data_IF_429514223294
#
_entry.id   IF_429514223294
#
_cell.length_a   1.000
_cell.length_b   1.000
_cell.length_c   1.000
_cell.angle_alpha   90.00
_cell.angle_beta   90.00
_cell.angle_gamma   90.00
#
_symmetry.space_group_name_H-M   'P 1'
#
loop_
_entity.id
_entity.type
_entity.pdbx_description
1 polymer ?
#
# COMPACT_ATOMS: atom_id res chain seq x y z
N UNK A 1 -31.15 12.53 0.83
CA UNK A 1 -29.89 13.45 1.60
C UNK A 1 -29.91 13.00 2.54
N UNK A 2 -28.85 12.09 3.02
CA UNK A 2 -28.66 11.78 4.82
C UNK A 2 -26.93 12.10 4.62
N UNK A 3 -27.18 13.27 5.58
CA UNK A 3 -26.00 13.37 6.37
C UNK A 3 -24.67 12.33 6.95
N UNK A 4 -23.71 12.08 6.51
CA UNK A 4 -22.70 11.15 7.29
C UNK A 4 -21.88 11.99 8.15
N UNK A 5 -22.33 11.69 9.27
CA UNK A 5 -21.54 12.16 10.53
C UNK A 5 -19.88 11.25 10.31
N UNK A 6 -19.14 11.86 10.17
CA UNK A 6 -17.49 10.84 10.58
C UNK A 6 -17.09 11.06 12.45
N UNK A 7 -16.83 10.01 12.19
CA UNK A 7 -16.19 9.44 13.87
C UNK A 7 -14.70 9.46 13.54
N UNK A 8 -13.69 9.90 14.17
CA UNK A 8 -12.30 9.83 14.10
C UNK A 8 -12.02 9.44 15.27
N UNK A 9 -12.02 7.69 16.33
CA UNK A 9 -11.08 7.17 16.87
C UNK A 9 -9.60 7.98 17.21
N UNK A 10 -10.07 8.53 18.39
CA UNK A 10 -8.02 8.95 18.81
C UNK A 10 -8.43 8.61 20.43
N UNK A 11 -7.71 7.78 20.77
CA UNK A 11 -7.10 7.62 22.34
C UNK A 11 -6.87 8.08 23.02
N UNK A 12 -6.44 8.86 23.86
CA UNK A 12 -5.80 9.50 24.55
C UNK A 12 -4.82 8.36 26.10
N UNK A 13 -3.52 8.55 25.87
CA UNK A 13 -2.75 7.68 26.73
C UNK A 13 -2.16 6.35 26.10
N UNK A 14 -0.65 6.57 25.57
CA UNK A 14 -0.65 4.97 25.15
C UNK A 14 -1.00 4.07 23.75
N UNK A 15 -0.55 4.31 22.70
CA UNK A 15 -0.55 4.01 21.48
C UNK A 15 -1.26 2.36 21.68
N UNK A 16 -2.35 1.61 21.30
CA UNK A 16 -2.73 0.90 21.10
C UNK A 16 -2.34 0.49 19.57
N UNK A 17 -2.10 -0.53 19.32
CA UNK A 17 -1.58 -0.79 17.65
C UNK A 17 -2.65 -1.95 17.77
N UNK A 18 -3.94 -2.11 17.11
CA UNK A 18 -4.81 -3.03 16.90
C UNK A 18 -4.56 -3.53 15.70
N UNK A 19 -3.91 -5.11 16.19
CA UNK A 19 -4.13 -6.12 14.91
C UNK A 19 -5.76 -5.79 14.19
N UNK A 20 -5.54 -5.50 13.07
CA UNK A 20 -6.10 -5.36 11.74
C UNK A 20 -7.84 -5.48 12.01
N UNK A 21 -8.12 -4.04 12.05
CA UNK A 21 -9.41 -3.45 11.52
C UNK A 21 -9.46 -3.53 10.37
N UNK A 22 -10.13 -3.79 9.18
CA UNK A 22 -10.67 -3.29 8.23
C UNK A 22 -11.85 -2.59 8.29
N UNK A 23 -11.39 -1.14 7.97
CA UNK A 23 -12.78 -0.66 7.98
C UNK A 23 -12.37 0.14 6.41
N UNK A 24 -13.00 -0.83 5.68
CA UNK A 24 -12.95 -0.49 4.14
C UNK A 24 -14.31 0.53 3.95
N UNK A 25 -14.21 1.66 3.16
CA UNK A 25 -15.02 3.11 3.03
C UNK A 25 -14.87 4.22 3.37
N UNK A 26 -13.77 4.74 3.83
CA UNK A 26 -13.25 6.07 3.82
C UNK A 26 -12.77 6.73 2.54
N UNK A 27 -13.46 6.77 1.78
CA UNK A 27 -12.77 7.91 0.54
C UNK A 27 -13.16 9.68 0.83
N UNK A 28 -12.27 10.02 1.11
CA UNK A 28 -11.79 11.70 1.12
C UNK A 28 -12.29 12.51 2.19
N UNK A 29 -11.26 12.90 3.16
CA UNK A 29 -11.16 14.36 3.30
C UNK A 29 -9.99 14.44 4.35
N UNK A 30 -9.03 14.59 3.13
CA UNK A 30 -7.54 15.44 3.69
C UNK A 30 -7.56 16.74 3.14
N UNK A 31 -8.07 17.67 4.08
CA UNK A 31 -8.03 19.10 3.20
C UNK A 31 -6.65 19.24 3.72
N UNK A 32 -5.90 20.18 2.07
CA UNK A 32 -4.74 20.90 2.29
C UNK A 32 -4.63 21.82 3.04
N UNK A 33 -3.29 21.71 3.46
CA UNK A 33 -2.90 22.82 4.35
C UNK A 33 -2.45 23.98 3.43
N UNK A 34 -3.49 25.02 3.74
CA UNK A 34 -2.83 25.93 2.72
C UNK A 34 -1.73 26.41 2.94
N UNK A 35 -0.87 27.15 1.90
CA UNK A 35 0.42 27.68 2.33
C UNK A 35 0.36 28.93 2.83
N UNK A 36 1.09 29.69 3.68
CA UNK A 36 1.18 30.76 4.60
C UNK A 36 1.56 31.54 3.45
N UNK A 37 0.83 32.36 3.25
CA UNK A 37 1.00 33.59 2.57
C UNK A 37 2.11 34.87 3.37
N UNK A 38 2.59 35.15 2.18
CA UNK A 38 3.41 36.36 2.77
C UNK A 38 2.76 36.95 3.65
N UNK A 39 3.61 38.04 4.88
CA UNK A 39 2.66 38.91 5.04
C UNK A 39 2.43 39.95 4.50
N UNK A 40 1.36 40.49 4.20
CA UNK A 40 1.59 42.22 3.55
C UNK A 40 1.53 43.16 4.21
N UNK A 41 1.51 44.19 3.84
CA UNK A 41 1.87 45.54 4.42
C UNK A 41 0.76 45.69 5.13
N UNK A 42 0.36 46.11 6.49
CA UNK A 42 -0.50 46.81 7.00
C UNK A 42 -1.34 47.36 6.91
N UNK A 43 -2.30 47.00 6.44
CA UNK A 43 -3.71 47.89 5.95
C UNK A 43 -4.15 48.55 7.12
N UNK A 44 -4.42 49.92 7.05
CA UNK A 44 -5.66 50.83 8.00
C UNK A 44 -6.86 50.01 8.39
N UNK A 45 -6.54 50.05 9.95
CA UNK A 45 -7.90 49.34 10.70
C UNK A 45 -9.25 49.70 10.68
N UNK A 46 -10.13 49.00 9.95
CA UNK A 46 -11.60 49.05 9.98
C UNK A 46 -12.24 49.13 10.85
N UNK A 47 -13.45 50.21 11.29
CA UNK A 47 -14.48 50.24 12.21
C UNK A 47 -14.85 49.11 12.87
N UNK A 48 -14.74 49.10 13.73
CA UNK A 48 -14.87 47.43 15.08
C UNK A 48 -16.68 47.58 15.01
N UNK A 49 -16.49 45.68 14.84
CA UNK A 49 -17.80 45.08 14.71
C UNK A 49 -18.68 45.20 16.05
N UNK A 50 -20.09 45.22 15.98
CA UNK A 50 -20.47 45.50 17.57
C UNK A 50 -20.13 43.76 18.02
N UNK A 51 -20.68 43.64 19.64
CA UNK A 51 -20.46 42.85 20.58
C UNK A 51 -21.70 41.78 20.15
N UNK A 52 -21.28 40.44 19.80
CA UNK A 52 -22.09 39.29 20.29
C UNK A 52 -22.48 38.60 21.28
N UNK A 53 -23.30 38.35 21.88
CA UNK A 53 -23.70 38.26 23.14
C UNK A 53 -22.82 37.14 24.22
N UNK A 54 -22.44 37.42 25.58
CA UNK A 54 -22.12 36.80 26.09
C UNK A 54 -22.46 35.63 26.42
N UNK A 55 -22.44 34.05 25.93
CA UNK A 55 -22.64 33.39 26.94
C UNK A 55 -22.12 32.55 27.94
N UNK A 56 -22.89 33.35 29.38
CA UNK A 56 -22.38 32.58 30.27
C UNK A 56 -22.19 31.32 31.10
N UNK A 57 -21.68 30.67 30.24
CA UNK A 57 -21.30 29.36 30.92
C UNK A 57 -20.22 28.10 30.13
N UNK A 58 -18.83 28.97 30.15
CA UNK A 58 -17.40 28.74 29.41
C UNK A 58 -16.95 27.48 30.82
N UNK A 59 -17.61 27.13 31.47
CA UNK A 59 -16.66 26.05 32.21
C UNK A 59 -17.54 24.31 32.36
N UNK A 60 -17.32 24.03 30.59
CA UNK A 60 -16.81 22.46 30.51
C UNK A 60 -16.09 21.93 29.93
N UNK A 61 -14.89 21.57 30.79
CA UNK A 61 -14.09 20.63 30.87
C UNK A 61 -14.95 19.51 29.94
N UNK A 62 -14.77 19.35 28.70
CA UNK A 62 -14.76 18.38 28.38
C UNK A 62 -13.77 17.11 28.74
N UNK A 63 -14.52 16.76 29.53
CA UNK A 63 -14.56 15.25 30.41
C UNK A 63 -15.19 14.46 29.05
N UNK A 64 -14.42 13.90 28.29
CA UNK A 64 -14.45 12.98 27.65
C UNK A 64 -14.21 11.80 28.32
N UNK A 65 -14.76 11.24 29.07
CA UNK A 65 -15.04 9.86 29.92
C UNK A 65 -16.53 9.75 29.01
N UNK A 66 -16.76 9.36 27.12
CA UNK A 66 -16.87 8.87 26.97
C UNK A 66 -16.40 7.04 27.52
N UNK A 67 -17.46 6.98 29.20
CA UNK A 67 -16.98 5.60 29.45
C UNK A 67 -17.32 4.70 27.89
N UNK A 68 -16.72 3.29 27.70
CA UNK A 68 -17.33 2.63 27.35
C UNK A 68 -18.33 2.06 27.96
N UNK A 69 -19.70 2.32 26.58
CA UNK A 69 -20.75 2.40 27.40
C UNK A 69 -21.01 1.31 27.35
N UNK A 70 -20.76 -0.08 28.01
CA UNK A 70 -21.25 -1.01 27.88
C UNK A 70 -22.48 -0.90 27.57
N UNK A 71 -23.09 -0.93 26.20
CA UNK A 71 -24.66 -0.87 26.12
C UNK A 71 -24.52 -2.38 25.26
N UNK A 72 -25.33 -3.39 26.62
CA UNK A 72 -25.98 -4.58 26.67
C UNK A 72 -26.72 -4.72 25.72
N UNK A 73 -27.02 -3.87 24.27
CA UNK A 73 -27.26 -4.58 23.28
C UNK A 73 -26.57 -5.44 22.88
N UNK A 74 -27.56 -7.15 23.29
CA UNK A 74 -26.92 -7.88 22.63
C UNK A 74 -27.09 -8.03 21.57
N UNK A 75 -27.85 -7.87 20.79
CA UNK A 75 -28.01 -7.78 19.19
C UNK A 75 -27.43 -6.21 18.53
N UNK A 76 -27.23 -6.36 17.05
CA UNK A 76 -26.37 -5.25 16.52
C UNK A 76 -27.53 -5.27 15.30
N UNK A 77 -28.40 -3.50 15.65
CA UNK A 77 -29.51 -3.33 14.43
C UNK A 77 -28.81 -1.98 14.27
N UNK A 78 -29.90 -1.52 13.58
CA UNK A 78 -29.32 -0.46 12.75
C UNK A 78 -29.10 0.78 13.47
N UNK A 79 -29.60 1.48 14.70
CA UNK A 79 -29.25 2.10 15.36
C UNK A 79 -27.44 2.11 16.33
N UNK A 80 -27.23 0.65 16.51
CA UNK A 80 -26.14 0.36 16.54
C UNK A 80 -25.10 0.12 15.44
N UNK A 81 -25.08 0.27 14.22
CA UNK A 81 -24.08 0.14 13.39
C UNK A 81 -23.18 1.05 13.36
N UNK A 82 -21.57 0.42 13.08
CA UNK A 82 -20.22 1.31 13.75
C UNK A 82 -20.21 1.12 14.83
N UNK A 83 -20.98 0.74 16.32
CA UNK A 83 -20.31 0.32 17.30
C UNK A 83 -19.38 -0.39 17.51
N UNK A 84 -18.08 -0.31 18.60
CA UNK A 84 -17.19 -1.31 19.29
C UNK A 84 -17.96 -1.84 20.26
N UNK A 85 -17.92 -3.32 20.30
CA UNK A 85 -18.18 -3.59 21.32
C UNK A 85 -17.47 -4.69 22.11
N UNK A 86 -16.42 -4.67 23.38
CA UNK A 86 -15.49 -5.49 24.10
C UNK A 86 -16.25 -6.73 24.80
N UNK A 87 -16.53 -8.01 24.49
CA UNK A 87 -16.79 -8.78 25.02
C UNK A 87 -15.81 -9.64 26.08
N UNK A 88 -16.16 -9.21 27.30
CA UNK A 88 -15.29 -9.21 28.76
C UNK A 88 -14.55 -10.98 29.01
N UNK A 89 -15.95 -11.68 28.54
CA UNK A 89 -16.00 -12.81 28.66
C UNK A 89 -15.03 -13.55 27.90
N UNK A 90 -15.17 -13.06 26.55
CA UNK A 90 -13.95 -13.80 25.48
C UNK A 90 -12.54 -13.22 25.43
N UNK A 91 -12.40 -11.98 25.82
CA UNK A 91 -11.70 -10.64 25.59
C UNK A 91 -11.51 -10.43 23.91
N UNK A 92 -12.60 -10.23 23.54
CA UNK A 92 -13.39 -10.29 21.48
C UNK A 92 -13.36 -9.07 21.87
N UNK A 93 -13.13 -7.94 20.82
CA UNK A 93 -13.42 -6.93 20.72
C UNK A 93 -14.32 -7.15 19.50
N UNK A 94 -15.62 -6.63 19.09
CA UNK A 94 -16.67 -6.50 17.87
C UNK A 94 -17.14 -5.56 17.37
N UNK A 95 -17.41 -5.38 15.94
CA UNK A 95 -17.95 -4.06 15.51
C UNK A 95 -19.23 -4.08 15.05
N UNK A 96 -20.32 -3.53 14.79
CA UNK A 96 -21.72 -3.94 14.38
C UNK A 96 -21.87 -3.54 13.20
N UNK A 97 -21.59 -4.33 11.92
CA UNK A 97 -21.90 -3.83 10.84
C UNK A 97 -23.19 -5.20 10.41
N UNK A 98 -23.95 -4.10 9.23
CA UNK A 98 -25.22 -4.81 8.47
C UNK A 98 -25.67 -6.02 9.58
N UNK A 99 -26.25 -4.90 10.40
CA UNK A 99 -26.89 -5.80 11.93
C UNK A 99 -26.59 -7.43 12.03
N UNK A 100 -25.47 -7.56 12.55
CA UNK A 100 -24.16 -8.45 12.86
C UNK A 100 -23.45 -8.51 13.27
N UNK A 101 -22.99 -8.66 14.45
CA UNK A 101 -21.03 -8.24 15.49
C UNK A 101 -20.58 -9.13 14.67
N UNK A 102 -19.68 -8.20 14.11
CA UNK A 102 -17.78 -9.25 13.77
C UNK A 102 -16.96 -8.72 14.50
N UNK A 103 -16.17 -9.98 14.84
CA UNK A 103 -15.57 -9.81 15.94
C UNK A 103 -13.95 -9.53 14.94
N UNK A 104 -13.39 -7.95 15.65
CA UNK A 104 -12.49 -8.11 15.12
C UNK A 104 -11.42 -9.02 15.41
N UNK A 105 -10.20 -9.28 14.34
CA UNK A 105 -9.12 -9.99 15.30
C UNK A 105 -8.12 -9.25 15.69
N UNK A 106 -8.33 -9.33 16.86
CA UNK A 106 -6.88 -8.62 17.38
C UNK A 106 -6.06 -9.89 17.79
N UNK A 107 -4.46 -9.73 17.14
CA UNK A 107 -3.70 -11.08 17.62
C UNK A 107 -3.67 -10.48 18.71
N UNK A 108 -3.16 -11.24 19.90
CA UNK A 108 -2.57 -10.60 20.93
C UNK A 108 -1.33 -10.61 20.75
N UNK A 109 0.11 -9.57 21.94
CA UNK A 109 1.04 -9.62 21.42
C UNK A 109 1.73 -10.71 22.07
N UNK A 110 1.04 -11.75 23.02
CA UNK A 110 1.47 -12.69 23.20
C UNK A 110 1.30 -14.12 22.64
N UNK A 111 0.63 -14.04 21.48
CA UNK A 111 0.42 -15.58 20.26
C UNK A 111 1.82 -14.90 19.36
N UNK A 112 2.55 -14.12 19.59
CA UNK A 112 4.02 -14.23 18.59
C UNK A 112 4.54 -15.38 18.46
N UNK A 113 4.51 -16.49 17.58
CA UNK A 113 4.70 -17.37 17.66
C UNK A 113 6.26 -17.76 17.71
N UNK A 114 7.22 -16.61 17.39
CA UNK A 114 8.04 -16.06 17.43
C UNK A 114 8.76 -15.25 18.07
N UNK A 115 8.65 -15.13 19.26
CA UNK A 115 8.91 -14.21 20.23
C UNK A 115 10.63 -14.41 20.81
N UNK A 116 11.41 -13.06 20.36
CA UNK A 116 11.41 -12.05 19.93
C UNK A 116 11.07 -11.99 18.16
N UNK A 117 9.94 -11.12 17.57
CA UNK A 117 10.19 -11.27 16.42
C UNK A 117 11.24 -11.06 15.42
N UNK A 118 11.70 -12.10 15.00
CA UNK A 118 12.94 -11.35 13.80
C UNK A 118 12.58 -10.31 12.67
N UNK A 119 13.61 -10.14 12.22
CA UNK A 119 13.71 -8.91 11.25
C UNK A 119 12.88 -8.88 9.89
N UNK A 120 13.18 -10.01 8.98
CA UNK A 120 12.23 -10.59 8.18
C UNK A 120 11.74 -11.73 8.00
N UNK A 121 11.22 -12.60 6.81
CA UNK A 121 10.50 -13.57 6.59
C UNK A 121 12.50 -14.88 6.66
N UNK A 122 13.10 -13.90 6.17
CA UNK A 122 14.50 -14.50 5.87
C UNK A 122 14.79 -15.28 7.18
N UNK A 123 15.05 -14.35 7.63
CA UNK A 123 15.90 -14.23 9.39
C UNK A 123 15.06 -15.32 9.89
N UNK A 124 13.66 -15.41 9.96
CA UNK A 124 13.36 -16.33 10.77
C UNK A 124 13.16 -18.17 9.91
N UNK A 125 13.56 -18.08 8.87
CA UNK A 125 13.62 -19.38 7.72
C UNK A 125 15.21 -19.30 8.33
N UNK A 126 16.35 -18.38 8.44
CA UNK A 126 17.55 -19.08 8.56
C UNK A 126 17.92 -19.75 10.25
N UNK A 127 16.78 -18.88 10.94
CA UNK A 127 17.22 -19.68 12.57
C UNK A 127 15.75 -21.11 12.71
N UNK A 128 15.98 -21.90 11.95
CA UNK A 128 14.89 -22.94 11.48
C UNK A 128 13.67 -22.56 12.52
N UNK A 129 13.00 -21.42 12.24
CA UNK A 129 12.02 -20.95 12.93
C UNK A 129 10.96 -21.08 12.03
N UNK A 130 10.88 -21.52 10.74
CA UNK A 130 9.88 -21.72 9.89
C UNK A 130 8.58 -22.54 10.35
N UNK A 131 7.43 -22.61 10.05
CA UNK A 131 6.64 -23.40 10.09
C UNK A 131 5.61 -23.82 8.89
N UNK A 132 6.38 -22.92 7.78
CA UNK A 132 5.52 -23.05 6.54
C UNK A 132 5.33 -21.92 6.21
N UNK A 133 4.49 -21.58 4.70
CA UNK A 133 4.11 -20.36 4.32
C UNK A 133 2.84 -19.83 5.22
N UNK A 134 2.64 -18.40 5.36
CA UNK A 134 1.69 -17.70 6.35
C UNK A 134 2.11 -16.74 6.80
N UNK A 135 1.15 -16.19 7.65
CA UNK A 135 1.54 -14.85 8.33
C UNK A 135 2.70 -14.78 9.36
N UNK A 136 3.45 -14.41 9.77
CA UNK A 136 4.74 -14.45 10.63
C UNK A 136 4.57 -12.40 11.35
N UNK A 137 4.88 -12.78 12.37
CA UNK A 137 5.29 -11.80 13.34
C UNK A 137 6.83 -11.11 12.93
N UNK A 138 7.06 -10.07 12.21
CA UNK A 138 7.95 -9.53 11.99
C UNK A 138 8.53 -8.03 12.46
N UNK A 139 9.91 -7.58 12.85
CA UNK A 139 10.25 -6.30 13.16
C UNK A 139 11.63 -5.63 12.19
N UNK A 140 11.23 -5.88 11.19
CA UNK A 140 12.51 -4.96 10.64
C UNK A 140 13.21 -4.14 10.97
N UNK A 141 13.05 -3.16 12.17
CA UNK A 141 13.96 -2.26 12.95
C UNK A 141 14.56 -3.09 13.69
N UNK A 142 14.60 -3.95 14.13
CA UNK A 142 15.37 -4.95 15.39
C UNK A 142 15.32 -4.33 16.72
N UNK A 143 14.69 -3.53 16.79
CA UNK A 143 14.44 -2.73 18.38
C UNK A 143 12.67 -3.18 18.83
N UNK A 144 12.10 -2.90 19.80
CA UNK A 144 11.22 -2.04 20.37
C UNK A 144 9.69 -2.84 19.63
N UNK A 145 9.66 -4.06 20.27
CA UNK A 145 8.96 -5.21 19.63
C UNK A 145 7.63 -4.67 19.40
N UNK A 146 7.00 -4.08 21.05
CA UNK A 146 5.52 -3.55 21.17
C UNK A 146 5.05 -2.50 19.94
N UNK A 147 6.28 -1.83 19.63
CA UNK A 147 6.12 -0.89 18.52
C UNK A 147 6.08 -0.84 17.15
N UNK A 148 6.73 -1.61 16.89
CA UNK A 148 7.78 -1.71 15.45
C UNK A 148 7.73 -3.39 14.82
N UNK A 149 7.18 -4.37 15.78
CA UNK A 149 6.90 -5.64 15.01
C UNK A 149 4.94 -5.10 14.38
N UNK A 150 5.47 -5.96 13.26
CA UNK A 150 3.63 -6.33 12.42
C UNK A 150 3.71 -7.78 12.24
N UNK A 151 2.74 -8.09 11.20
CA UNK A 151 2.62 -9.20 10.47
C UNK A 151 2.33 -8.97 8.96
N UNK A 152 3.46 -9.62 8.44
CA UNK A 152 3.81 -9.72 7.25
C UNK A 152 3.37 -11.51 6.69
N UNK A 153 2.94 -11.53 5.52
CA UNK A 153 2.80 -12.90 4.94
C UNK A 153 4.58 -13.19 4.57
N UNK A 154 4.53 -14.10 5.18
CA UNK A 154 5.99 -14.99 4.55
C UNK A 154 5.56 -16.28 3.45
N UNK A 155 6.39 -16.15 2.57
CA UNK A 155 6.61 -17.30 1.76
C UNK A 155 8.45 -18.56 1.92
N UNK A 156 7.66 -19.51 2.60
CA UNK A 156 9.33 -20.03 3.45
C UNK A 156 9.25 -20.95 2.51
N UNK A 157 8.41 -21.59 1.41
CA UNK A 157 9.10 -22.86 0.58
C UNK A 157 9.48 -22.62 -0.79
N UNK A 158 9.15 -21.39 -1.56
CA UNK A 158 9.25 -20.90 -2.81
C UNK A 158 10.86 -20.37 -2.85
N UNK A 159 11.59 -21.22 -3.84
CA UNK A 159 12.71 -20.90 -4.47
C UNK A 159 14.19 -20.59 -2.66
N UNK A 160 13.32 -21.76 -2.05
CA UNK A 160 14.43 -21.35 -1.15
C UNK A 160 13.92 -20.72 -0.05
N UNK A 161 12.56 -20.17 -0.21
CA UNK A 161 11.64 -19.58 0.72
C UNK A 161 12.41 -18.15 1.36
N UNK A 162 11.68 -17.45 2.58
CA UNK A 162 12.41 -16.55 2.93
C UNK A 162 11.82 -14.78 2.73
N UNK A 163 10.80 -15.58 1.28
CA UNK A 163 10.24 -13.53 1.26
C UNK A 163 9.18 -13.29 2.19
N UNK A 164 9.22 -11.87 2.00
CA UNK A 164 8.35 -11.24 3.01
C UNK A 164 7.25 -10.25 1.80
N UNK A 165 5.96 -10.50 1.64
CA UNK A 165 5.15 -9.83 1.03
C UNK A 165 4.74 -8.37 1.23
N UNK A 166 5.44 -7.53 0.29
CA UNK A 166 5.30 -6.15 0.57
C UNK A 166 4.56 -4.96 -0.21
N UNK A 167 4.10 -6.13 -1.68
CA UNK A 167 2.77 -5.57 -1.86
C UNK A 167 2.09 -6.37 -2.71
N UNK A 168 0.72 -5.99 -2.84
CA UNK A 168 -0.41 -6.53 -4.11
C UNK A 168 -0.70 -6.02 -4.81
N UNK A 169 -1.03 -6.31 -6.21
CA UNK A 169 -2.29 -6.17 -6.39
C UNK A 169 -3.41 -7.36 -7.34
N UNK A 170 -4.78 -6.91 -7.16
CA UNK A 170 -5.80 -7.96 -7.14
C UNK A 170 -7.10 -7.76 -8.54
N UNK A 171 -7.22 -6.41 -8.23
CA UNK A 171 -8.13 -5.51 -9.15
C UNK A 171 -7.48 -4.33 -9.95
N UNK A 172 -8.08 -4.24 -11.04
CA UNK A 172 -7.22 -2.98 -12.04
C UNK A 172 -7.57 -1.67 -11.05
N UNK A 173 -7.58 -0.59 -11.87
CA UNK A 173 -7.96 0.88 -11.50
C UNK A 173 -8.57 0.85 -10.26
N UNK A 174 -9.32 -0.06 -9.06
CA UNK A 174 -10.20 -0.11 -8.37
C UNK A 174 -9.34 0.33 -7.55
N UNK A 175 -7.67 -0.20 -6.88
CA UNK A 175 -7.17 1.38 -6.25
C UNK A 175 -6.61 2.34 -6.77
N UNK A 176 -6.30 2.74 -8.38
CA UNK A 176 -5.83 4.02 -8.30
C UNK A 176 -7.20 5.30 -8.10
N UNK A 177 -8.33 4.64 -8.89
CA UNK A 177 -9.58 5.71 -9.18
C UNK A 177 -10.79 4.88 -8.24
N UNK A 178 -10.96 4.71 -7.67
CA UNK A 178 -12.16 3.75 -7.00
C UNK A 178 -13.69 4.51 -7.70
N UNK A 179 -13.36 5.64 -7.77
CA UNK A 179 -14.81 6.65 -8.12
C UNK A 179 -15.06 6.20 -10.33
N UNK A 180 -14.33 4.97 -10.60
CA UNK A 180 -14.53 4.62 -11.53
C UNK A 180 -14.85 2.95 -11.81
N UNK A 181 -15.30 2.50 -10.32
CA UNK A 181 -15.61 0.94 -10.08
C UNK A 181 -14.88 0.20 -11.27
N UNK A 182 -13.11 -0.01 -10.82
CA UNK A 182 -12.14 -1.12 -11.71
C UNK A 182 -12.19 -0.40 -13.04
N UNK A 183 -12.68 0.52 -13.47
CA UNK A 183 -13.12 1.25 -14.82
C UNK A 183 -11.63 1.93 -15.14
N UNK A 184 -11.40 2.51 -16.57
CA UNK A 184 -10.04 3.34 -16.60
C UNK A 184 -10.22 4.57 -16.33
N UNK A 185 -9.40 5.21 -15.73
CA UNK A 185 -8.93 6.38 -14.90
C UNK A 185 -9.24 7.78 -15.80
N UNK A 186 -9.77 7.67 -16.99
CA UNK A 186 -10.15 8.64 -17.95
C UNK A 186 -11.29 9.20 -17.66
N UNK A 187 -11.25 10.86 -16.99
CA UNK A 187 -12.30 11.47 -16.51
C UNK A 187 -12.47 11.28 -15.02
N UNK A 188 -12.15 10.16 -13.99
CA UNK A 188 -11.63 10.24 -12.21
C UNK A 188 -11.70 11.59 -12.08
N UNK A 189 -12.05 12.15 -11.26
CA UNK A 189 -12.17 13.38 -10.00
C UNK A 189 -10.66 12.96 -9.04
N UNK A 190 -10.22 11.75 -9.03
CA UNK A 190 -8.80 10.84 -8.12
C UNK A 190 -7.64 12.11 -8.72
N UNK A 191 -6.83 12.64 -8.15
CA UNK A 191 -5.47 13.51 -8.75
C UNK A 191 -4.89 12.28 -8.86
N UNK A 192 -4.04 12.54 -10.38
CA UNK A 192 -3.17 11.31 -10.79
C UNK A 192 -2.19 11.22 -10.09
N UNK A 193 -1.33 12.06 -9.54
CA UNK A 193 -0.48 11.54 -8.58
C UNK A 193 -0.69 10.62 -7.54
N UNK A 194 -1.66 10.28 -7.31
CA UNK A 194 -1.84 9.06 -6.71
C UNK A 194 -1.70 8.01 -7.05
N UNK A 195 -1.90 7.46 -8.66
CA UNK A 195 -1.74 6.58 -9.49
C UNK A 195 -0.48 5.66 -9.25
N UNK A 196 0.25 5.81 -8.75
CA UNK A 196 1.62 5.17 -7.95
C UNK A 196 1.24 3.82 -6.92
N UNK A 197 1.43 3.03 -7.29
CA UNK A 197 1.14 1.94 -6.27
C UNK A 197 2.26 1.75 -4.73
N UNK A 198 3.10 2.78 -4.55
CA UNK A 198 3.84 2.82 -3.68
C UNK A 198 3.72 4.27 -3.30
N UNK A 199 2.47 5.18 -3.72
CA UNK A 199 2.10 6.36 -3.20
C UNK A 199 1.59 5.89 -1.76
N UNK A 200 1.76 7.18 -0.82
CA UNK A 200 1.04 6.60 0.99
C UNK A 200 0.10 6.94 0.90
N UNK A 201 -1.36 6.56 0.25
CA UNK A 201 -2.50 6.42 0.21
C UNK A 201 -2.79 4.77 0.19
N UNK A 202 -1.92 4.46 -0.17
CA UNK A 202 -2.14 2.80 -0.44
C UNK A 202 -1.32 1.95 0.05
N UNK A 203 -0.61 2.84 1.75
CA UNK A 203 0.36 2.12 2.39
C UNK A 203 -0.43 1.16 3.49
N UNK A 204 -0.27 0.35 3.74
CA UNK A 204 -1.00 -0.22 5.14
C UNK A 204 0.20 -1.00 5.70
N UNK A 205 -0.21 -1.29 7.08
CA UNK A 205 0.58 -1.99 8.21
C UNK A 205 1.13 -3.48 7.72
N UNK A 206 -0.08 -3.97 7.54
CA UNK A 206 -0.04 -5.31 6.58
C UNK A 206 -0.40 -5.35 5.29
N UNK A 207 -0.16 -6.32 4.44
CA UNK A 207 -0.79 -6.51 3.03
C UNK A 207 -2.09 -8.05 3.03
N UNK A 208 -3.25 -7.68 2.95
CA UNK A 208 -3.84 -8.78 3.14
C UNK A 208 -4.05 -9.50 1.71
N UNK A 209 -3.74 -10.64 1.92
CA UNK A 209 -4.31 -10.95 0.47
C UNK A 209 -5.77 -11.90 0.30
N UNK A 210 -6.48 -11.75 1.29
CA UNK A 210 -7.98 -12.10 1.46
C UNK A 210 -8.97 -10.87 0.95
N UNK A 211 -8.39 -9.67 0.51
CA UNK A 211 -8.90 -8.26 0.03
C UNK A 211 -8.56 -8.65 -1.73
N UNK A 212 -9.69 -8.71 -2.46
CA UNK A 212 -9.85 -8.68 -4.03
C UNK A 212 -10.35 -7.95 -4.62
N UNK A 213 -10.87 -6.96 -4.31
CA UNK A 213 -11.75 -5.55 -4.84
C UNK A 213 -12.12 -5.08 -3.89
N UNK A 214 -11.91 -3.72 -3.91
CA UNK A 214 -11.95 -2.30 -3.31
C UNK A 214 -11.44 -1.58 -3.74
N UNK A 215 -10.74 -0.20 -2.59
CA UNK A 215 -9.76 0.31 -2.26
C UNK A 215 -8.78 -0.71 -2.06
N UNK A 216 -8.20 -1.61 -1.59
CA UNK A 216 -7.11 -2.19 -0.87
C UNK A 216 -6.87 -3.60 -1.56
N UNK A 217 -7.48 -3.12 -3.37
CA UNK A 217 -6.86 -4.24 -4.09
C UNK A 217 -5.94 -3.50 -4.48
N UNK A 218 -4.72 -2.79 -4.49
CA UNK A 218 -3.45 -2.22 -4.33
C UNK A 218 -2.93 -1.97 -3.54
N UNK A 219 -2.41 -2.52 -2.67
CA UNK A 219 -1.93 -2.03 -1.52
C UNK A 219 -0.27 -2.08 -1.45
N UNK A 220 0.65 -2.02 -0.74
CA UNK A 220 1.59 -2.32 -0.02
C UNK A 220 1.98 -2.01 1.58
N UNK A 221 3.22 -1.89 2.07
CA UNK A 221 3.56 -2.02 3.03
C UNK A 221 4.06 -0.62 3.19
N UNK A 222 4.64 0.04 4.46
CA UNK A 222 4.59 1.15 4.37
C UNK A 222 6.43 1.45 4.08
N UNK A 223 6.39 2.44 2.85
CA UNK A 223 7.36 2.13 2.22
C UNK A 223 8.89 2.71 3.05
N UNK A 224 8.89 2.59 4.14
CA UNK A 224 10.04 2.48 5.44
C UNK A 224 10.16 1.72 5.15
N UNK A 225 9.37 0.95 6.01
CA UNK A 225 9.14 -1.16 6.43
C UNK A 225 9.87 -1.62 5.25
N UNK A 226 9.14 -1.43 3.67
CA UNK A 226 9.90 -2.44 2.66
C UNK A 226 11.03 -1.93 2.69
N UNK A 227 11.71 -0.56 3.22
CA UNK A 227 13.26 -0.13 2.74
C UNK A 227 13.95 -1.00 3.39
N UNK A 228 13.34 -1.37 5.19
CA UNK A 228 14.26 -1.56 5.81
C UNK A 228 14.75 -2.93 5.66
N UNK A 229 13.00 -3.43 5.40
CA UNK A 229 13.24 -5.28 4.76
C UNK A 229 14.46 -5.74 3.79
N UNK A 230 14.16 -4.70 2.37
CA UNK A 230 14.86 -5.21 1.48
C UNK A 230 16.35 -4.55 1.36
N UNK A 231 16.64 -3.69 3.08
CA UNK A 231 18.39 -3.32 3.06
C UNK A 231 18.89 -4.34 4.30
N UNK A 232 17.95 -4.84 5.34
CA UNK A 232 17.90 -6.31 6.24
C UNK A 232 18.12 -7.47 5.71
N UNK A 233 17.90 -7.84 4.98
CA UNK A 233 17.57 -9.33 4.01
C UNK A 233 18.87 -9.34 2.64
N UNK A 234 19.31 -10.25 1.40
CA UNK A 234 19.46 -9.85 0.69
C UNK A 234 18.99 -9.03 -0.35
N UNK A 235 19.87 -8.49 -1.21
CA UNK A 235 18.87 -7.22 -1.65
C UNK A 235 18.32 -8.07 -3.06
N UNK A 236 17.14 -8.06 -3.22
CA UNK A 236 16.23 -9.22 -4.29
C UNK A 236 14.95 -8.67 -3.44
N UNK A 237 14.20 -8.65 -4.94
CA UNK A 237 12.74 -8.34 -5.15
C UNK A 237 12.46 -9.27 -6.37
N UNK A 238 11.32 -10.22 -5.64
CA UNK A 238 10.66 -11.06 -6.67
C UNK A 238 9.31 -10.82 -7.03
N UNK A 239 8.71 -10.92 -8.25
CA UNK A 239 8.01 -10.93 -8.95
C UNK A 239 6.51 -12.04 -9.30
N UNK A 240 5.66 -11.73 -8.86
CA UNK A 240 5.03 -12.98 -8.97
C UNK A 240 3.31 -12.44 -9.40
N UNK A 241 3.27 -13.13 -10.48
CA UNK A 241 1.75 -12.93 -12.02
C UNK A 241 1.15 -14.38 -11.39
N UNK A 242 0.18 -14.17 -10.60
CA UNK A 242 -0.70 -15.36 -10.44
C UNK A 242 -1.50 -15.47 -11.64
N UNK A 243 -2.52 -16.51 -11.13
CA UNK A 243 -4.32 -16.78 -12.06
C UNK A 243 -4.83 -15.31 -12.78
N UNK A 244 -5.37 -15.63 -13.35
CA UNK A 244 -6.99 -14.57 -13.86
C UNK A 244 -7.97 -14.67 -12.85
N UNK A 245 -8.52 -15.84 -12.44
CA UNK A 245 -9.75 -15.78 -11.56
C UNK A 245 -9.50 -15.48 -9.91
N UNK A 246 -10.29 -14.50 -9.35
CA UNK A 246 -10.39 -13.52 -7.91
C UNK A 246 -9.59 -14.84 -6.92
N UNK A 247 -9.77 -16.17 -6.94
CA UNK A 247 -9.09 -16.98 -6.22
C UNK A 247 -8.34 -17.49 -6.01
N UNK A 248 -7.50 -17.41 -7.47
CA UNK A 248 -6.49 -17.92 -7.43
C UNK A 248 -5.32 -17.37 -7.31
N UNK A 249 -4.41 -17.44 -6.33
CA UNK A 249 -2.88 -17.08 -6.07
C UNK A 249 -1.49 -18.15 -6.70
N UNK A 250 -2.48 -18.73 -7.55
CA UNK A 250 -1.10 -20.00 -8.13
C UNK A 250 -0.37 -18.87 -8.81
N UNK A 251 0.59 -18.61 -8.96
CA UNK A 251 1.28 -17.93 -9.75
C UNK A 251 1.36 -19.07 -11.18
N UNK A 252 1.55 -17.89 -12.44
CA UNK A 252 1.56 -18.35 -13.49
C UNK A 252 3.13 -17.63 -13.98
N UNK A 253 3.48 -16.76 -13.51
CA UNK A 253 4.91 -16.44 -13.67
C UNK A 253 5.47 -15.42 -12.44
N UNK A 254 6.52 -16.15 -12.14
CA UNK A 254 7.52 -15.58 -11.05
C UNK A 254 8.71 -15.87 -11.05
N UNK A 255 9.71 -14.83 -10.51
CA UNK A 255 10.99 -14.49 -10.95
C UNK A 255 11.45 -14.01 -9.90
N UNK A 256 12.52 -13.85 -9.61
CA UNK A 256 13.42 -12.51 -9.04
C UNK A 256 14.77 -12.13 -9.45
N UNK A 257 14.54 -10.59 -8.99
CA UNK A 257 15.80 -9.81 -9.55
C UNK A 257 16.93 -10.12 -8.05
N UNK A 258 18.17 -10.48 -8.28
CA UNK A 258 19.05 -10.38 -6.79
C UNK A 258 20.05 -9.57 -7.11
N UNK A 259 20.12 -8.18 -6.71
CA UNK A 259 20.81 -7.12 -6.80
C UNK A 259 22.19 -6.84 -6.72
N UNK A 260 23.08 -6.53 -7.34
CA UNK A 260 24.62 -6.84 -7.21
C UNK A 260 24.72 -5.68 -5.98
N UNK A 261 25.34 -6.24 -4.82
CA UNK A 261 25.74 -5.96 -3.19
C UNK A 261 26.54 -4.85 -3.61
N UNK A 262 27.70 -4.56 -4.56
CA UNK A 262 28.77 -4.28 -5.01
C UNK A 262 28.63 -2.54 -5.43
N UNK A 263 27.12 -2.31 -6.01
CA UNK A 263 26.34 -1.15 -6.31
C UNK A 263 25.57 -0.89 -5.53
N UNK A 264 25.38 0.89 -5.55
CA UNK A 264 24.57 1.40 -5.05
C UNK A 264 23.29 1.30 -5.90
N UNK A 265 22.17 0.80 -4.76
CA UNK A 265 20.90 0.11 -4.92
C UNK A 265 19.77 1.66 -4.05
N UNK A 266 19.24 2.19 -4.92
CA UNK A 266 18.04 3.07 -4.96
C UNK A 266 17.08 2.69 -4.83
N UNK A 267 16.43 1.22 -4.85
CA UNK A 267 15.60 0.35 -4.97
C UNK A 267 14.65 0.90 -3.84
N UNK A 268 13.24 1.17 -3.60
CA UNK A 268 12.47 1.70 -2.51
C UNK A 268 12.82 2.98 -1.85
N UNK A 269 13.82 4.01 -2.65
CA UNK A 269 14.13 4.80 -2.26
C UNK A 269 13.15 6.06 -2.55
N UNK A 270 12.81 7.24 -1.99
CA UNK A 270 11.63 8.29 -1.85
C UNK A 270 12.67 9.23 -2.78
N UNK A 271 11.87 9.99 -3.79
CA UNK A 271 12.96 11.25 -4.51
C UNK A 271 14.02 10.93 -4.83
N UNK A 272 14.46 9.54 -5.43
CA UNK A 272 15.52 9.22 -6.21
C UNK A 272 14.93 8.31 -7.37
N UNK A 273 15.73 8.37 -8.40
CA UNK A 273 15.28 7.52 -9.61
C UNK A 273 16.01 6.40 -9.49
N UNK A 274 15.95 5.35 -9.82
CA UNK A 274 16.85 3.95 -10.26
C UNK A 274 16.16 3.38 -11.05
N UNK A 275 17.35 3.35 -12.16
CA UNK A 275 16.90 2.26 -13.28
C UNK A 275 18.01 1.25 -13.32
N UNK A 276 17.83 -0.08 -13.41
CA UNK A 276 18.70 -1.15 -13.07
C UNK A 276 18.21 -2.00 -14.57
N UNK A 277 19.23 -2.47 -14.93
CA UNK A 277 19.58 -3.47 -16.31
C UNK A 277 20.51 -4.44 -16.24
N UNK A 278 20.07 -5.49 -17.02
CA UNK A 278 20.54 -7.04 -17.05
C UNK A 278 21.90 -6.52 -17.72
N UNK A 279 22.08 -5.32 -18.82
CA UNK A 279 23.16 -5.06 -19.43
C UNK A 279 24.54 -4.56 -18.92
N UNK A 280 24.32 -3.66 -17.44
CA UNK A 280 24.76 -3.03 -16.38
C UNK A 280 25.45 -4.40 -15.64
N UNK A 281 24.63 -5.51 -15.51
CA UNK A 281 25.12 -5.79 -14.37
C UNK A 281 24.19 -5.74 -13.23
N UNK A 282 23.10 -4.85 -13.02
CA UNK A 282 22.61 -4.20 -11.93
C UNK A 282 22.05 -5.56 -10.59
N UNK A 283 21.35 -6.18 -11.49
CA UNK A 283 21.29 -7.90 -10.92
C UNK A 283 20.85 -8.86 -11.93
N UNK A 284 20.76 -9.99 -10.90
CA UNK A 284 20.76 -11.15 -12.11
C UNK A 284 19.12 -11.39 -12.34
N UNK A 285 18.02 -11.92 -13.01
CA UNK A 285 17.26 -12.35 -13.06
C UNK A 285 17.08 -13.50 -13.29
N UNK A 286 16.35 -14.36 -12.48
CA UNK A 286 16.14 -15.66 -12.01
C UNK A 286 14.56 -15.71 -12.02
N UNK A 287 13.80 -16.87 -12.98
CA UNK A 287 13.20 -17.35 -13.44
C UNK A 287 12.35 -18.66 -12.56
N UNK A 288 11.51 -18.49 -11.54
CA UNK A 288 10.95 -19.58 -10.69
C UNK A 288 9.86 -20.70 -11.77
N UNK A 289 9.21 -19.82 -12.45
CA UNK A 289 7.78 -20.26 -12.79
C UNK A 289 7.95 -19.23 -14.36
N UNK A 290 7.71 -20.36 -15.38
CA UNK A 290 6.70 -19.15 -16.75
C UNK A 290 5.94 -20.19 -17.37
N UNK A 291 4.57 -19.53 -16.84
CA UNK A 291 3.73 -20.72 -17.88
C UNK A 291 3.66 -20.46 -19.15
N UNK A 292 3.37 -19.30 -19.49
CA UNK A 292 3.12 -18.86 -20.94
C UNK A 292 4.10 -19.08 -21.83
N UNK A 293 3.79 -19.91 -22.76
CA UNK A 293 4.46 -20.25 -23.96
C UNK A 293 4.80 -19.27 -25.14
N UNK A 294 3.42 -18.53 -25.04
CA UNK A 294 3.97 -17.62 -26.01
C UNK A 294 4.42 -16.01 -25.96
N UNK A 295 5.08 -15.97 -24.90
CA UNK A 295 5.52 -14.87 -24.30
C UNK A 295 6.82 -15.13 -23.80
N UNK A 296 7.83 -14.00 -23.56
CA UNK A 296 9.16 -14.18 -22.68
C UNK A 296 8.40 -13.23 -21.48
N UNK A 297 9.34 -14.26 -20.69
CA UNK A 297 9.10 -13.30 -19.07
C UNK A 297 11.01 -13.01 -18.87
N UNK A 298 11.74 -11.75 -19.19
CA UNK A 298 12.83 -11.65 -19.31
C UNK A 298 13.76 -10.75 -18.01
N UNK A 299 12.25 -9.81 -17.61
CA UNK A 299 12.93 -8.55 -16.64
C UNK A 299 13.95 -8.00 -16.98
N UNK A 300 14.20 -7.55 -18.40
CA UNK A 300 15.43 -6.69 -18.96
C UNK A 300 15.88 -5.63 -18.01
N UNK A 301 14.99 -5.02 -17.85
CA UNK A 301 14.69 -3.44 -16.87
C UNK A 301 14.09 -3.85 -15.74
N UNK A 302 14.56 -3.36 -14.43
CA UNK A 302 13.78 -2.39 -13.57
C UNK A 302 13.88 -1.38 -13.58
N UNK A 303 13.31 -0.58 -12.87
CA UNK A 303 12.30 0.76 -12.57
C UNK A 303 11.95 1.27 -11.13
N UNK A 304 12.16 2.03 -10.89
CA UNK A 304 11.88 3.12 -9.70
C UNK A 304 12.09 4.05 -9.60
N UNK A 305 11.16 4.53 -9.33
CA UNK A 305 10.91 6.44 -8.80
C UNK A 305 9.73 6.60 -7.87
N UNK A 306 9.59 6.65 -6.80
CA UNK A 306 8.53 7.15 -6.00
C UNK A 306 8.46 8.66 -5.40
N UNK A 307 7.88 9.52 -5.64
CA UNK A 307 7.87 11.05 -5.33
C UNK A 307 8.83 11.95 -5.44
N UNK A 308 9.48 11.48 -6.79
CA UNK A 308 10.18 12.28 -7.85
C UNK A 308 10.22 13.95 -7.83
N UNK A 309 11.06 14.70 -7.91
CA UNK A 309 10.69 16.31 -7.89
C UNK A 309 11.07 16.58 -9.40
N UNK A 310 10.79 15.59 -10.77
CA UNK A 310 11.06 16.15 -12.21
C UNK A 310 10.60 15.43 -12.49
N UNK A 311 9.97 15.72 -14.08
CA UNK A 311 8.92 15.18 -14.95
C UNK A 311 9.72 14.47 -15.92
N UNK A 312 8.77 13.07 -15.58
CA UNK A 312 9.42 12.01 -16.75
C UNK A 312 8.29 12.10 -18.05
N UNK A 313 8.64 12.05 -19.33
CA UNK A 313 7.81 12.39 -20.32
C UNK A 313 7.27 10.48 -20.79
N UNK A 314 7.70 9.87 -20.06
CA UNK A 314 7.35 8.32 -20.98
C UNK A 314 6.89 7.11 -19.22
N UNK A 315 6.80 7.68 -18.28
CA UNK A 315 5.72 6.47 -17.18
C UNK A 315 5.58 7.64 -15.91
N UNK A 316 5.05 7.54 -14.96
CA UNK A 316 4.89 7.88 -14.18
C UNK A 316 5.95 7.79 -12.96
N UNK A 317 5.81 7.95 -11.53
CA UNK A 317 6.42 7.36 -10.23
C UNK A 317 5.94 5.56 -10.67
N UNK A 318 6.64 5.10 -10.08
CA UNK A 318 6.10 3.89 -9.31
C UNK A 318 7.41 2.52 -9.88
N UNK A 319 6.84 1.47 -10.02
CA UNK A 319 7.72 0.24 -9.93
C UNK A 319 7.24 -0.29 -11.33
N UNK A 320 8.77 -0.60 -12.15
CA UNK A 320 8.49 -1.45 -13.58
C UNK A 320 9.16 -2.17 -13.91
N UNK A 321 8.72 -3.21 -14.45
CA UNK A 321 9.98 -4.24 -14.84
C UNK A 321 9.19 -4.77 -16.27
N UNK A 322 10.51 -5.36 -16.91
CA UNK A 322 9.98 -5.64 -18.27
C UNK A 322 11.62 -5.36 -19.51
N UNK A 323 10.93 -5.67 -20.98
CA UNK A 323 12.49 -4.82 -21.68
C UNK A 323 12.12 -3.63 -22.19
N UNK A 324 13.16 -3.16 -22.33
CA UNK A 324 13.44 -1.89 -22.46
C UNK A 324 13.17 -1.33 -23.67
N UNK A 325 12.28 -0.63 -24.59
CA UNK A 325 12.09 0.12 -25.35
C UNK A 325 12.81 0.18 -26.57
N UNK A 326 12.62 0.10 -27.83
CA UNK A 326 13.52 0.33 -28.61
C UNK A 326 14.24 2.22 -28.61
N UNK A 327 13.37 3.13 -28.37
CA UNK A 327 13.55 4.21 -28.24
C UNK A 327 14.90 4.33 -27.28
N UNK A 328 15.21 3.92 -26.52
CA UNK A 328 16.60 3.88 -25.43
C UNK A 328 16.39 5.47 -24.92
N UNK A 329 15.02 5.38 -24.45
CA UNK A 329 14.87 6.44 -23.44
C UNK A 329 14.87 5.65 -21.53
N UNK A 330 15.20 6.12 -21.38
CA UNK A 330 15.38 5.53 -19.24
C UNK A 330 14.41 4.64 -19.37
N UNK A 331 13.65 4.77 -18.16
CA UNK A 331 12.93 3.78 -18.06
C UNK A 331 11.83 3.16 -18.83
N UNK A 332 11.71 3.49 -20.42
CA UNK A 332 10.73 2.79 -20.74
C UNK A 332 10.71 1.71 -21.38
N UNK A 333 9.68 0.84 -21.02
CA UNK A 333 8.82 -0.22 -21.38
C UNK A 333 8.54 -0.29 -23.03
N UNK A 334 8.99 -1.62 -23.82
CA UNK A 334 8.82 -2.26 -24.80
C UNK A 334 7.26 -2.40 -24.88
N UNK A 335 6.78 -1.90 -26.09
CA UNK A 335 4.47 -2.14 -26.18
C UNK A 335 4.26 -3.34 -27.22
N UNK A 336 5.45 -4.42 -27.50
CA UNK A 336 5.45 -4.94 -28.72
C UNK A 336 4.50 -6.62 -28.37
N UNK A 337 4.07 -6.38 -27.46
CA UNK A 337 2.85 -7.77 -26.98
C UNK A 337 3.71 -8.94 -26.58
N UNK A 338 4.94 -8.90 -26.67
CA UNK A 338 5.91 -10.35 -26.49
C UNK A 338 5.96 -10.59 -25.34
N UNK A 339 5.97 -9.92 -24.38
CA UNK A 339 6.70 -10.41 -22.86
C UNK A 339 5.77 -9.99 -21.87
N UNK A 340 5.70 -10.53 -20.59
CA UNK A 340 5.47 -10.24 -19.36
C UNK A 340 5.78 -9.22 -18.84
N UNK A 341 5.27 -8.32 -18.27
CA UNK A 341 6.05 -6.76 -17.90
C UNK A 341 5.31 -6.10 -16.76
N UNK A 342 5.57 -5.31 -15.85
CA UNK A 342 4.75 -4.93 -14.84
C UNK A 342 5.07 -3.55 -15.23
N UNK A 343 4.20 -2.72 -15.59
CA UNK A 343 3.95 -0.91 -16.08
C UNK A 343 3.33 -0.08 -14.64
N UNK A 344 3.94 0.67 -14.32
CA UNK A 344 3.17 1.50 -13.61
C UNK A 344 2.49 2.32 -14.03
N UNK A 345 1.39 3.32 -13.29
CA UNK A 345 0.72 4.21 -13.94
C UNK A 345 1.04 5.34 -15.35
N UNK A 346 0.59 5.31 -16.19
CA UNK A 346 0.55 6.39 -17.45
C UNK A 346 -0.55 7.59 -16.86
N UNK A 347 0.12 8.52 -16.26
CA UNK A 347 -0.10 9.86 -16.57
C UNK A 347 0.97 10.84 -16.77
N UNK A 348 0.29 11.95 -17.15
CA UNK A 348 1.52 12.59 -17.96
C UNK A 348 1.76 13.95 -16.47
N UNK A 349 3.26 13.39 -15.92
CA UNK A 349 3.74 15.02 -14.93
C UNK A 349 4.82 15.86 -15.80
N UNK A 350 3.98 17.27 -15.98
CA UNK A 350 4.42 18.26 -16.83
C UNK A 350 4.64 19.42 -15.54
N UNK A 351 5.76 20.08 -15.95
CA UNK A 351 5.87 21.55 -15.06
C UNK A 351 6.39 21.49 -13.73
N UNK A 352 6.67 22.66 -13.30
CA UNK A 352 7.20 23.13 -11.93
C UNK A 352 5.47 24.45 -11.82
N UNK A 353 5.38 24.03 -10.33
CA UNK A 353 4.81 22.68 -9.92
C UNK A 353 4.24 21.64 -10.48
N UNK A 354 4.74 20.51 -9.99
CA UNK A 354 4.42 19.50 -11.05
C UNK A 354 2.63 19.19 -11.19
N UNK A 355 2.62 19.67 -12.20
CA UNK A 355 0.34 19.10 -12.97
C UNK A 355 0.83 17.60 -13.58
N UNK A 356 -0.35 16.96 -12.85
CA UNK A 356 -0.71 15.70 -12.98
C UNK A 356 -1.68 15.37 -13.75
N UNK A 357 -1.79 14.80 -15.53
CA UNK A 357 -3.18 14.32 -16.03
C UNK A 357 -3.27 13.19 -16.35
N UNK A 358 -4.72 12.80 -16.45
CA UNK A 358 -4.67 11.51 -16.83
C UNK A 358 -4.66 11.53 -18.19
N UNK A 359 -3.67 10.76 -18.44
CA UNK A 359 -3.39 10.45 -20.57
C UNK A 359 -4.63 9.87 -20.85
N UNK A 360 -5.10 9.48 -21.92
CA UNK A 360 -5.91 8.45 -22.49
C UNK A 360 -5.17 7.37 -22.65
N UNK A 361 -3.68 7.48 -23.12
CA UNK A 361 -2.96 6.15 -23.07
C UNK A 361 -2.65 5.60 -22.26
N UNK A 362 -3.33 5.00 -21.07
CA UNK A 362 -2.61 4.45 -19.46
C UNK A 362 -2.58 2.98 -19.58
N UNK A 363 -1.19 3.15 -19.68
CA UNK A 363 -0.09 1.96 -19.11
C UNK A 363 0.14 1.84 -17.92
N UNK A 364 -0.67 2.43 -17.07
CA UNK A 364 -0.89 1.48 -15.68
C UNK A 364 -0.78 0.30 -15.15
N UNK A 365 -0.45 -0.15 -14.75
CA UNK A 365 -0.34 -2.08 -14.13
C UNK A 365 -1.28 -2.26 -14.81
N UNK A 366 -3.01 -2.04 -14.81
CA UNK A 366 -3.88 -2.50 -15.53
C UNK A 366 -4.75 -1.58 -16.23
N UNK A 367 -4.69 -1.69 -17.86
CA UNK A 367 -6.08 -1.38 -18.86
C UNK A 367 -5.58 -0.90 -20.05
N UNK A 368 -5.06 -1.06 -20.12
CA UNK A 368 -4.27 -0.38 -21.92
C UNK A 368 -5.04 -1.83 -23.16
N UNK A 369 -5.65 -1.19 -24.09
CA UNK A 369 -6.26 -2.14 -24.77
C UNK A 369 -5.39 -3.24 -25.03
N UNK A 370 -4.00 -3.38 -24.81
CA UNK A 370 -2.85 -4.25 -24.89
C UNK A 370 -2.48 -4.24 -23.53
N UNK A 371 -3.12 -4.94 -22.97
CA UNK A 371 -2.18 -5.48 -21.22
C UNK A 371 -1.40 -7.09 -22.17
N UNK A 372 -0.28 -6.81 -22.00
CA UNK A 372 0.49 -8.19 -22.35
C UNK A 372 0.48 -9.15 -21.94
N UNK A 373 -0.41 -9.71 -20.76
CA UNK A 373 -0.44 -10.49 -19.82
C UNK A 373 -2.01 -10.38 -19.63
N UNK A 374 -2.82 -11.44 -19.46
CA UNK A 374 -4.04 -11.99 -19.00
C UNK A 374 -4.85 -11.32 -17.70
N UNK A 375 -3.66 -11.47 -17.38
CA UNK A 375 -3.17 -11.59 -15.44
C UNK A 375 -3.27 -10.01 -14.93
N UNK A 376 -4.45 -10.26 -14.34
CA UNK A 376 -5.18 -8.86 -13.54
C UNK A 376 -4.56 -8.58 -12.09
N UNK A 377 -3.42 -9.55 -11.38
CA UNK A 377 -3.04 -9.30 -10.34
C UNK A 377 -1.79 -10.14 -9.80
N UNK A 378 -0.93 -9.23 -9.47
CA UNK A 378 0.49 -9.07 -8.59
C UNK A 378 0.97 -9.32 -7.19
N UNK A 379 1.62 -10.00 -6.99
CA UNK A 379 2.23 -9.89 -5.19
C UNK A 379 4.08 -9.52 -6.23
N UNK A 380 4.28 -8.87 -5.10
CA UNK A 380 5.53 -8.19 -4.68
C UNK A 380 6.04 -8.56 -3.38
N UNK A 381 7.76 -9.18 -3.50
CA UNK A 381 8.14 -9.89 -2.33
C UNK A 381 10.07 -9.71 -2.12
N UNK A 382 10.32 -8.72 -1.30
CA UNK A 382 11.54 -8.57 -0.52
C UNK A 382 12.13 -10.21 -0.12
N UNK A 383 13.35 -10.09 -0.17
CA UNK A 383 13.97 -10.86 0.76
C UNK A 383 14.56 -10.39 2.14
#
# INVERSE_FOLDING_TARGET
MLQATRAQLMLSAGRIKLGEVYLSGVTALRGERGENGTQGEKGSQGPKGEKGDSCGDCRKRISLVTSLRTIASETCHTRSEGQLRYEKKSGRLNFCSRKQWLQIQTVPLGEINNTPPRKSCLEILFKGESRGDGMYWINPAGKDNERNAFRAYCDMTTSGGGWTLVAKVTHDYSWVCPDRDGGMCLGSKTNPLYGNLFHEIHQRDTVDLSIKSDIDAGIHLNNTLIRLLFLSGRQSVRFTFVGTSANDWTPSEDAYATFNPIKKNSMFVDHEWGQYTLNNLDYTWNIIQHTRKDKKFTGGIICWGNKVNHSYRFYDHGLHAGAPAVANKPCLLDNNQNEVMLKSHYATIQDTPLKARWDMAQFGFLGARYILVPNKRIAIWPI
#
